data_IF_309479184722
#
_entry.id   IF_309479184722
#
_cell.length_a   1.000
_cell.length_b   1.000
_cell.length_c   1.000
_cell.angle_alpha   90.00
_cell.angle_beta   90.00
_cell.angle_gamma   90.00
#
_symmetry.space_group_name_H-M   'P 1'
#
loop_
_entity.id
_entity.type
_entity.pdbx_description
1 polymer ?
#
# COMPACT_ATOMS: atom_id res chain seq x y z
N UNK A 1 26.92 -7.22 -10.54
CA UNK A 1 28.18 -7.09 -9.25
C UNK A 1 27.55 -6.25 -8.52
N UNK A 2 27.25 -5.18 -8.51
CA UNK A 2 26.95 -3.80 -8.06
C UNK A 2 25.13 -4.08 -7.89
N UNK A 3 24.34 -4.17 -9.01
CA UNK A 3 23.38 -4.06 -9.37
C UNK A 3 22.42 -5.63 -8.59
N UNK A 4 23.27 -6.54 -8.47
CA UNK A 4 22.70 -8.02 -7.79
C UNK A 4 22.66 -7.50 -6.24
N UNK A 5 23.77 -6.64 -5.59
CA UNK A 5 24.22 -6.43 -4.25
C UNK A 5 22.89 -5.42 -3.86
N UNK A 6 22.40 -4.36 -4.95
CA UNK A 6 21.32 -3.50 -4.85
C UNK A 6 20.43 -4.20 -4.26
N UNK A 7 20.01 -4.87 -5.12
CA UNK A 7 18.71 -5.89 -5.15
C UNK A 7 18.17 -6.79 -3.75
N UNK A 8 19.51 -7.30 -3.84
CA UNK A 8 19.61 -7.76 -2.45
C UNK A 8 19.09 -7.10 -1.07
N UNK A 9 19.90 -5.97 -1.14
CA UNK A 9 19.77 -4.75 0.22
C UNK A 9 17.97 -4.59 0.09
N UNK A 10 17.53 -4.15 -1.09
CA UNK A 10 16.27 -3.88 -1.23
C UNK A 10 15.27 -4.68 -1.06
N UNK A 11 15.59 -6.05 -0.99
CA UNK A 11 14.94 -7.73 -0.59
C UNK A 11 14.83 -7.44 0.94
N UNK A 12 16.14 -7.40 1.38
CA UNK A 12 16.51 -7.08 2.67
C UNK A 12 15.62 -6.15 3.97
N UNK A 13 15.81 -5.06 3.28
CA UNK A 13 15.36 -3.39 4.07
C UNK A 13 13.56 -3.83 3.99
N UNK A 14 12.87 -4.37 2.63
CA UNK A 14 11.82 -4.68 2.53
C UNK A 14 11.08 -5.46 3.95
N UNK A 15 11.79 -6.60 3.83
CA UNK A 15 11.78 -7.46 4.54
C UNK A 15 11.35 -7.17 6.05
N UNK A 16 12.40 -5.97 6.54
CA UNK A 16 12.52 -5.40 7.67
C UNK A 16 11.49 -4.68 8.10
N UNK A 17 10.66 -4.23 7.06
CA UNK A 17 9.57 -3.18 7.07
C UNK A 17 8.04 -3.68 7.37
N UNK A 18 8.63 -5.15 6.67
CA UNK A 18 7.39 -6.10 6.75
C UNK A 18 6.95 -6.99 7.93
N UNK A 19 8.37 -6.99 8.48
CA UNK A 19 8.63 -7.72 9.77
C UNK A 19 7.48 -6.35 11.10
N UNK A 20 7.99 -5.23 10.78
CA UNK A 20 8.24 -3.99 11.55
C UNK A 20 6.47 -4.13 11.97
N UNK A 21 5.45 -4.08 10.61
CA UNK A 21 4.31 -3.98 11.10
C UNK A 21 3.20 -5.41 10.91
N UNK A 22 4.25 -7.10 11.04
CA UNK A 22 3.75 -7.87 10.92
C UNK A 22 2.43 -8.01 12.23
N UNK A 23 1.32 -8.75 11.83
CA UNK A 23 -0.41 -8.83 12.77
C UNK A 23 -0.39 -7.65 13.43
N UNK A 24 -0.22 -6.48 12.62
CA UNK A 24 -0.70 -5.39 12.95
C UNK A 24 -2.43 -4.91 12.61
N UNK A 25 -3.25 -5.07 13.76
CA UNK A 25 -4.45 -4.67 13.56
C UNK A 25 -5.58 -3.54 12.51
N UNK A 26 -4.08 -2.13 12.55
CA UNK A 26 -4.39 -1.36 11.37
C UNK A 26 -3.03 -1.25 11.16
N UNK A 27 -3.05 -0.74 9.53
CA UNK A 27 -1.32 -0.53 9.23
C UNK A 27 -1.90 0.83 8.33
N UNK A 28 -1.24 1.70 8.33
CA UNK A 28 -1.75 3.35 7.80
C UNK A 28 -0.50 3.16 6.44
N UNK A 29 -0.78 2.75 5.41
CA UNK A 29 0.15 3.34 4.76
C UNK A 29 0.67 3.94 3.21
N UNK A 30 1.48 4.38 3.09
CA UNK A 30 1.43 5.73 1.30
C UNK A 30 1.21 4.50 -0.10
N UNK A 31 0.62 4.99 -0.80
CA UNK A 31 -0.40 4.59 -1.54
C UNK A 31 -0.64 5.33 -2.78
N UNK A 32 0.17 5.78 -3.02
CA UNK A 32 -0.28 7.33 -4.25
C UNK A 32 -0.58 7.04 -5.74
N UNK A 33 0.23 5.64 -6.01
CA UNK A 33 0.29 5.42 -7.16
C UNK A 33 -0.40 4.17 -7.60
N UNK A 34 -0.92 3.76 -8.73
CA UNK A 34 -1.13 2.32 -9.18
C UNK A 34 -0.09 1.71 -9.74
N UNK A 35 -0.09 0.66 -9.88
CA UNK A 35 1.30 -0.24 -10.61
C UNK A 35 1.53 0.29 -11.88
N UNK A 36 0.48 0.22 -12.77
CA UNK A 36 0.49 0.99 -14.38
C UNK A 36 0.96 2.29 -14.07
N UNK A 37 1.14 3.69 -13.15
CA UNK A 37 1.52 4.83 -13.04
C UNK A 37 2.85 4.67 -12.51
N UNK A 38 3.16 3.75 -11.81
CA UNK A 38 4.63 3.62 -10.60
C UNK A 38 5.56 3.41 -11.59
N UNK A 39 5.82 2.95 -13.14
CA UNK A 39 6.51 2.65 -14.06
C UNK A 39 7.21 3.90 -14.45
N UNK A 40 6.53 5.40 -14.63
CA UNK A 40 6.29 6.43 -14.93
C UNK A 40 7.29 7.47 -13.36
N UNK A 41 7.16 6.67 -12.28
CA UNK A 41 7.13 7.64 -11.12
C UNK A 41 8.39 7.00 -10.37
N UNK A 42 9.01 5.81 -11.20
CA UNK A 42 10.58 5.39 -9.94
C UNK A 42 11.05 6.66 -9.47
N UNK A 43 11.39 6.52 -8.27
CA UNK A 43 12.49 6.91 -7.55
C UNK A 43 11.61 8.17 -6.91
N UNK A 44 10.55 8.47 -7.05
CA UNK A 44 9.94 9.65 -6.98
C UNK A 44 9.53 9.63 -5.13
N UNK A 45 10.07 8.79 -4.41
CA UNK A 45 9.87 8.00 -3.24
C UNK A 45 8.24 7.59 -2.77
N UNK A 46 7.51 7.28 -3.38
CA UNK A 46 6.18 6.45 -3.24
C UNK A 46 5.56 5.45 -3.80
N UNK A 47 4.94 4.93 -2.73
CA UNK A 47 4.47 3.15 -3.41
C UNK A 47 3.67 3.22 -4.32
N UNK A 48 3.34 1.87 -5.03
CA UNK A 48 2.41 1.60 -5.50
C UNK A 48 1.12 0.89 -4.51
N UNK A 49 -0.12 1.34 -4.78
CA UNK A 49 -1.15 0.32 -4.29
C UNK A 49 -1.40 -0.80 -3.47
N UNK A 50 -0.79 -1.87 -4.83
CA UNK A 50 -0.74 -3.09 -5.18
C UNK A 50 0.06 -3.80 -3.99
N UNK A 51 1.44 -2.93 -4.02
CA UNK A 51 2.58 -3.37 -3.15
C UNK A 51 2.04 -3.15 -1.87
N UNK A 52 1.68 -2.25 -1.65
CA UNK A 52 1.07 -2.09 -0.02
C UNK A 52 0.77 -2.93 0.30
N UNK A 53 -0.67 -3.84 -0.81
CA UNK A 53 -1.67 -4.65 -0.04
C UNK A 53 -0.67 -6.11 -0.63
N UNK A 54 0.08 -6.32 -1.00
CA UNK A 54 0.95 -7.62 -0.85
C UNK A 54 1.48 -7.43 0.43
N UNK A 55 2.14 -6.73 0.23
CA UNK A 55 2.61 -6.57 1.96
C UNK A 55 2.31 -6.61 3.05
N UNK A 56 0.98 -5.87 3.09
CA UNK A 56 0.25 -6.09 4.45
C UNK A 56 -0.27 -7.60 4.35
N UNK A 57 -1.02 -8.10 3.24
CA UNK A 57 -1.26 -9.60 3.45
C UNK A 57 0.00 -10.39 3.97
N UNK A 58 1.09 -10.03 2.96
CA UNK A 58 1.93 -11.33 3.62
C UNK A 58 2.54 -10.95 5.06
N UNK A 59 2.55 -9.73 5.95
CA UNK A 59 2.90 -9.42 7.01
C UNK A 59 1.35 -9.91 7.72
N UNK A 60 0.68 -10.62 7.75
CA UNK A 60 -0.54 -11.02 8.54
C UNK A 60 -1.48 -9.52 8.82
N UNK A 61 -1.53 -8.42 8.33
CA UNK A 61 -2.44 -7.24 8.59
C UNK A 61 -4.05 -7.70 8.49
N UNK A 62 -4.63 -7.23 9.55
CA UNK A 62 -6.17 -7.26 9.34
C UNK A 62 -6.78 -6.50 8.42
N UNK A 63 -6.50 -4.59 9.01
CA UNK A 63 -6.93 -3.73 8.34
C UNK A 63 -6.01 -2.67 7.14
N UNK A 64 -5.75 -2.22 6.02
CA UNK A 64 -5.02 -1.69 5.26
C UNK A 64 -5.42 -0.17 5.40
N UNK A 65 -5.03 0.89 5.54
CA UNK A 65 -5.50 2.21 5.40
C UNK A 65 -4.41 2.74 4.39
N UNK A 66 -4.84 2.82 3.09
CA UNK A 66 -4.06 3.47 1.82
C UNK A 66 -4.37 5.20 2.20
N UNK A 67 -3.00 5.89 1.83
CA UNK A 67 -2.79 7.10 2.61
C UNK A 67 -2.07 7.86 1.34
N UNK A 68 -1.81 9.21 1.63
CA UNK A 68 -0.68 9.93 1.18
C UNK A 68 -1.21 9.79 -0.55
N UNK A 69 -2.71 9.97 -1.10
CA UNK A 69 -3.39 10.27 -2.35
C UNK A 69 -2.41 10.93 -3.39
N UNK A 70 -2.60 10.74 -3.97
CA UNK A 70 -1.99 11.17 -5.31
C UNK A 70 -2.63 12.76 -5.17
N UNK A 71 -1.96 13.82 -5.06
CA UNK A 71 -2.64 15.43 -4.61
C UNK A 71 -3.72 15.70 -6.36
N UNK A 72 -3.20 15.14 -7.39
CA UNK A 72 -3.83 15.54 -8.80
C UNK A 72 -5.16 14.18 -8.78
N UNK A 73 -5.16 13.74 -7.76
CA UNK A 73 -6.36 12.96 -8.26
C UNK A 73 -8.07 12.82 -7.62
N UNK A 74 -9.00 13.37 -8.26
CA UNK A 74 -10.23 14.03 -7.36
C UNK A 74 -10.99 12.88 -6.58
N UNK A 75 -11.74 12.99 -5.72
CA UNK A 75 -12.64 11.93 -5.20
C UNK A 75 -13.36 10.80 -6.25
N UNK A 76 -13.91 11.55 -7.06
CA UNK A 76 -14.71 10.27 -8.06
C UNK A 76 -13.31 9.26 -8.23
N UNK A 77 -12.47 9.52 -8.81
CA UNK A 77 -11.14 8.54 -9.16
C UNK A 77 -10.80 8.24 -7.86
N UNK A 78 -10.78 8.48 -6.70
CA UNK A 78 -10.29 7.55 -5.32
C UNK A 78 -11.57 6.76 -5.45
N UNK A 79 -12.84 7.02 -5.58
CA UNK A 79 -13.77 6.11 -5.52
C UNK A 79 -13.61 5.27 -6.19
N UNK A 80 -13.55 5.46 -7.87
CA UNK A 80 -13.14 4.06 -8.56
C UNK A 80 -12.24 2.99 -8.76
N UNK A 81 -10.93 3.38 -7.68
CA UNK A 81 -10.12 2.60 -7.49
C UNK A 81 -10.55 1.86 -5.95
N UNK A 82 -11.69 2.29 -5.11
CA UNK A 82 -11.96 1.86 -4.12
C UNK A 82 -12.80 0.47 -4.37
N UNK A 83 -13.74 0.90 -5.37
CA UNK A 83 -14.14 0.04 -6.34
C UNK A 83 -13.50 -1.19 -6.91
N UNK A 84 -12.25 -0.87 -7.30
CA UNK A 84 -10.69 -2.13 -7.38
C UNK A 84 -10.58 -2.75 -6.73
N UNK A 85 -10.06 -1.63 -5.60
CA UNK A 85 -9.31 -2.16 -4.55
C UNK A 85 -9.73 -2.69 -3.15
N UNK A 86 -10.88 -2.21 -2.78
CA UNK A 86 -11.36 -1.93 -1.39
C UNK A 86 -12.49 -3.26 -1.46
N UNK A 87 -12.26 -4.54 -2.63
CA UNK A 87 -13.13 -5.68 -2.64
C UNK A 87 -13.27 -6.21 -1.35
N UNK A 88 -13.96 -6.56 -0.27
CA UNK A 88 -13.36 -7.81 0.82
C UNK A 88 -13.24 -9.07 -0.09
N UNK A 89 -11.92 -9.58 0.45
CA UNK A 89 -11.31 -10.96 -0.13
C UNK A 89 -10.77 -11.33 -1.67
N UNK A 90 -10.85 -9.78 -2.04
CA UNK A 90 -10.42 -9.77 -3.63
C UNK A 90 -8.84 -10.03 -3.68
N UNK A 91 -8.28 -9.47 -2.82
CA UNK A 91 -7.18 -9.36 -2.86
C UNK A 91 -5.71 -10.31 -1.48
N UNK A 92 -6.59 -10.98 -1.18
CA UNK A 92 -6.36 -11.60 0.03
C UNK A 92 -7.17 -11.15 1.46
N UNK A 93 -6.93 -11.91 2.43
CA UNK A 93 -7.79 -11.61 4.04
C UNK A 93 -7.41 -9.92 4.57
N UNK A 94 -6.67 -9.37 4.11
CA UNK A 94 -6.73 -7.99 4.56
C UNK A 94 -7.77 -7.16 4.33
N UNK A 95 -8.09 -6.45 4.99
CA UNK A 95 -9.58 -5.76 4.76
C UNK A 95 -8.68 -4.29 4.74
N UNK A 96 -9.20 -3.24 3.19
CA UNK A 96 -8.24 -2.22 2.10
C UNK A 96 -9.47 -1.17 2.78
N UNK A 97 -8.94 -0.04 2.64
CA UNK A 97 -9.81 1.03 2.34
C UNK A 97 -8.97 2.18 1.68
N UNK A 98 -9.64 3.03 1.61
CA UNK A 98 -8.59 4.73 1.36
C UNK A 98 -9.34 5.40 2.31
N UNK A 99 -8.40 5.83 2.91
CA UNK A 99 -8.03 6.80 4.08
C UNK A 99 -8.60 8.25 3.64
N UNK A 100 -9.34 9.16 4.89
CA UNK A 100 -9.87 10.59 4.13
C UNK A 100 -9.81 11.39 5.48
N UNK A 101 -9.97 12.22 4.68
CA UNK A 101 -10.06 13.90 6.13
C UNK A 101 -10.92 13.25 7.05
N UNK A 102 -10.57 13.60 8.44
CA UNK A 102 -11.74 13.48 9.45
C UNK A 102 -12.10 12.12 9.63
N UNK A 103 -11.07 11.30 9.16
CA UNK A 103 -11.95 9.54 9.14
C UNK A 103 -11.81 9.32 10.35
N UNK A 104 -12.43 8.72 11.50
CA UNK A 104 -11.72 7.91 12.93
C UNK A 104 -12.05 6.28 12.55
N UNK A 105 -11.42 5.94 13.85
CA UNK A 105 -11.50 4.18 13.26
C UNK A 105 -11.50 3.70 14.88
N UNK A 106 -12.73 3.06 15.03
CA UNK A 106 -12.57 2.14 16.63
C UNK A 106 -11.91 0.84 16.68
N UNK A 107 -11.38 0.47 17.54
CA UNK A 107 -11.04 -1.10 17.64
C UNK A 107 -11.09 -1.56 19.04
#
# INVERSE_FOLDING_TARGET
AMAIEGEEVAIEQNKAVEQFFAGADLLIYDAQYTAAEYGARLNWGHTAIEYAIEAANRAGVKRLALFHHDPDRTDATLDDLAEIYCQPGKYGPTEIFFAREGMEIDF
#
